data_IF_104239574162
#
_entry.id   IF_104239574162
#
_cell.length_a   1.000
_cell.length_b   1.000
_cell.length_c   1.000
_cell.angle_alpha   90.00
_cell.angle_beta   90.00
_cell.angle_gamma   90.00
#
_symmetry.space_group_name_H-M   'P 1'
#
loop_
_entity.id
_entity.type
_entity.pdbx_description
1 polymer ?
#
# COMPACT_ATOMS: atom_id res chain seq x y z
N UNK A 1 4.88 -5.78 -10.13
CA UNK A 1 5.86 -6.00 -8.82
C UNK A 1 5.15 -6.83 -8.00
N UNK A 2 5.81 -6.55 -6.66
CA UNK A 2 5.06 -7.39 -5.27
C UNK A 2 3.92 -7.09 -4.78
N UNK A 3 3.11 -7.39 -5.13
CA UNK A 3 1.68 -6.87 -4.03
C UNK A 3 0.90 -7.55 -3.20
N UNK A 4 0.44 -7.36 -1.98
CA UNK A 4 -0.14 -7.58 -1.18
C UNK A 4 -1.24 -7.51 -1.23
N UNK A 5 -1.98 -8.20 -1.88
CA UNK A 5 -3.56 -8.33 -1.89
C UNK A 5 -4.39 -8.92 -0.76
N UNK A 6 -5.17 -8.23 0.25
CA UNK A 6 -6.15 -9.07 1.44
C UNK A 6 -7.31 -8.75 1.48
N UNK A 7 -8.23 -9.30 2.33
CA UNK A 7 -9.83 -8.52 2.38
C UNK A 7 -10.06 -9.37 3.75
N UNK A 8 -11.19 -8.83 4.39
CA UNK A 8 -11.61 -9.60 5.38
C UNK A 8 -12.11 -11.00 5.30
N UNK A 9 -11.20 -11.52 6.40
CA UNK A 9 -12.29 -13.16 6.45
C UNK A 9 -13.11 -13.68 6.84
N UNK A 10 -14.07 -12.48 7.31
CA UNK A 10 -15.29 -12.30 7.36
C UNK A 10 -16.33 -12.27 6.00
N UNK A 11 -15.74 -11.70 5.45
CA UNK A 11 -16.16 -11.30 3.73
C UNK A 11 -15.92 -12.53 2.89
N UNK A 12 -15.22 -13.25 2.91
CA UNK A 12 -14.36 -14.29 2.25
C UNK A 12 -15.51 -15.62 1.74
N UNK A 13 -16.63 -15.71 2.29
CA UNK A 13 -17.89 -16.53 2.05
C UNK A 13 -18.95 -15.90 0.72
N UNK A 14 -18.88 -14.65 1.07
CA UNK A 14 -20.21 -13.55 0.27
C UNK A 14 -19.39 -13.57 -0.58
N UNK A 15 -18.44 -12.89 -0.93
CA UNK A 15 -17.57 -12.70 -2.11
C UNK A 15 -16.24 -13.36 -2.49
N UNK A 16 -16.70 -14.64 -2.62
CA UNK A 16 -15.07 -15.13 -2.91
C UNK A 16 -15.39 -15.34 -4.41
N UNK A 17 -15.91 -15.02 -5.29
CA UNK A 17 -15.62 -15.22 -6.88
C UNK A 17 -15.15 -13.85 -6.86
N UNK A 18 -15.37 -12.27 -6.58
CA UNK A 18 -15.25 -11.55 -6.49
C UNK A 18 -13.42 -11.17 -5.94
N UNK A 19 -13.47 -11.70 -4.65
CA UNK A 19 -12.03 -11.58 -4.15
C UNK A 19 -10.96 -12.76 -5.15
N UNK A 20 -11.24 -13.26 -5.45
CA UNK A 20 -10.69 -14.68 -6.40
C UNK A 20 -10.58 -13.87 -7.85
N UNK A 21 -11.10 -13.52 -8.25
CA UNK A 21 -11.29 -12.83 -9.37
C UNK A 21 -10.02 -11.40 -9.37
N UNK A 22 -10.42 -10.65 -8.26
CA UNK A 22 -9.17 -9.54 -8.28
C UNK A 22 -7.68 -10.03 -7.59
N UNK A 23 -7.67 -11.38 -7.34
CA UNK A 23 -6.22 -11.85 -7.17
C UNK A 23 -5.69 -12.59 -8.56
N UNK A 24 -6.89 -13.58 -9.31
CA UNK A 24 -6.49 -13.76 -10.68
C UNK A 24 -5.88 -12.63 -12.21
N UNK A 25 -6.69 -11.31 -11.73
CA UNK A 25 -6.51 -10.28 -12.19
C UNK A 25 -5.18 -9.33 -11.86
N UNK A 26 -4.85 -9.27 -10.74
CA UNK A 26 -3.65 -8.80 -10.20
C UNK A 26 -2.19 -9.88 -11.05
N UNK A 27 -2.40 -10.95 -11.14
CA UNK A 27 -1.18 -11.93 -11.44
C UNK A 27 -1.41 -11.95 -13.78
N UNK A 28 -2.90 -11.51 -13.74
CA UNK A 28 -2.86 -11.53 -15.58
C UNK A 28 -2.48 -10.42 -15.82
N UNK A 29 -2.26 -8.72 -15.15
CA UNK A 29 -1.88 -7.75 -15.07
C UNK A 29 -0.46 -7.72 -15.17
N UNK A 30 0.38 -8.70 -14.81
CA UNK A 30 1.76 -9.15 -14.56
C UNK A 30 2.21 -8.95 -13.52
N UNK A 31 1.82 -9.01 -12.49
CA UNK A 31 1.99 -8.66 -10.73
C UNK A 31 1.98 -10.04 -10.00
N UNK A 32 2.92 -10.04 -9.45
CA UNK A 32 3.05 -10.91 -8.07
C UNK A 32 2.21 -10.62 -6.94
N UNK A 33 1.58 -11.72 -6.79
CA UNK A 33 0.71 -12.07 -5.18
C UNK A 33 1.57 -12.18 -3.85
N UNK A 34 1.83 -11.81 -3.11
CA UNK A 34 2.75 -11.79 -1.86
C UNK A 34 1.85 -13.17 -0.80
N UNK A 35 0.64 -13.22 -0.78
CA UNK A 35 0.07 -13.68 0.31
C UNK A 35 -1.08 -14.36 -0.24
N UNK A 36 -1.66 -15.64 -0.64
CA UNK A 36 -2.82 -16.50 -0.91
C UNK A 36 -3.34 -16.75 0.24
N UNK A 37 -3.31 -17.18 1.73
CA UNK A 37 -3.69 -17.28 2.78
C UNK A 37 -5.36 -17.41 2.66
N UNK A 38 -5.90 -16.06 2.24
CA UNK A 38 -7.02 -15.67 2.57
C UNK A 38 -7.98 -16.62 1.34
N UNK A 39 -7.56 -17.71 0.26
CA UNK A 39 -7.89 -18.92 -0.27
C UNK A 39 -7.89 -20.17 0.40
N UNK A 40 -6.47 -19.92 1.23
CA UNK A 40 -5.84 -21.12 1.63
C UNK A 40 -6.83 -21.65 3.13
N UNK A 41 -7.51 -21.18 3.69
CA UNK A 41 -8.06 -21.03 5.35
C UNK A 41 -9.33 -21.93 4.41
N UNK A 42 -9.67 -23.62 5.12
CA UNK A 42 -11.27 -24.04 4.66
C UNK A 42 -12.09 -24.02 5.83
N UNK A 43 -11.30 -23.77 7.14
CA UNK A 43 -12.60 -23.49 8.34
C UNK A 43 -12.08 -22.00 9.21
N UNK A 44 -12.67 -21.16 8.86
CA UNK A 44 -12.76 -19.64 9.83
C UNK A 44 -12.48 -19.88 11.40
N UNK A 45 -13.80 -20.85 11.97
CA UNK A 45 -13.78 -20.95 13.20
C UNK A 45 -12.16 -21.84 13.55
N UNK A 46 -12.02 -22.47 12.72
CA UNK A 46 -10.35 -23.02 13.56
C UNK A 46 -9.63 -21.88 13.45
N UNK A 47 -9.46 -20.96 12.14
CA UNK A 47 -8.60 -20.02 12.16
C UNK A 47 -8.99 -18.54 12.77
N UNK A 48 -9.73 -18.62 14.01
CA UNK A 48 -9.98 -18.02 14.70
C UNK A 48 -9.79 -18.58 16.58
N UNK A 49 -9.74 -19.80 16.36
CA UNK A 49 -9.73 -20.70 17.79
C UNK A 49 -8.31 -21.05 18.07
N UNK A 50 -7.51 -20.38 17.36
CA UNK A 50 -5.90 -21.04 17.05
C UNK A 50 -5.50 -20.26 18.10
N UNK A 51 -4.38 -20.35 19.17
CA UNK A 51 -3.39 -20.52 20.24
C UNK A 51 -2.76 -18.84 19.92
N UNK A 52 -2.28 -18.28 20.94
CA UNK A 52 -1.09 -17.04 20.52
C UNK A 52 -0.21 -17.51 19.85
N UNK A 53 0.27 -18.15 19.81
CA UNK A 53 1.93 -18.40 18.55
C UNK A 53 1.05 -18.44 17.52
N UNK A 54 -0.30 -19.09 17.20
CA UNK A 54 -0.87 -18.87 15.76
C UNK A 54 -0.95 -17.29 15.41
N UNK A 55 -1.93 -17.19 16.41
CA UNK A 55 -2.12 -15.47 16.02
C UNK A 55 -1.10 -14.33 16.27
N UNK A 56 0.17 -14.74 16.65
CA UNK A 56 1.81 -14.28 16.56
C UNK A 56 2.24 -14.37 15.04
N UNK A 57 1.71 -15.56 14.90
CA UNK A 57 2.75 -16.29 13.56
C UNK A 57 1.55 -15.37 12.23
N UNK A 58 0.43 -15.13 12.47
CA UNK A 58 -0.54 -14.75 11.30
C UNK A 58 -0.09 -12.95 11.17
N UNK A 59 0.18 -12.31 12.32
CA UNK A 59 0.43 -11.22 12.35
C UNK A 59 1.67 -10.74 11.98
N UNK A 60 2.65 -11.28 12.20
CA UNK A 60 4.07 -11.35 11.65
C UNK A 60 4.09 -11.42 10.17
N UNK A 61 3.22 -12.78 9.86
CA UNK A 61 3.26 -12.49 8.26
C UNK A 61 2.46 -11.82 7.27
N UNK A 62 1.67 -10.79 7.97
CA UNK A 62 1.22 -10.00 7.48
C UNK A 62 2.05 -8.85 7.17
N UNK A 63 3.26 -8.61 8.47
CA UNK A 63 3.53 -7.34 8.84
C UNK A 63 4.71 -7.65 7.53
N UNK A 64 5.29 -8.99 7.61
CA UNK A 64 6.00 -9.19 6.19
C UNK A 64 5.47 -9.07 4.92
N UNK A 65 4.57 -9.41 4.34
CA UNK A 65 3.92 -9.22 3.22
C UNK A 65 3.45 -8.04 2.60
N UNK A 66 3.05 -6.67 3.89
CA UNK A 66 3.20 -5.50 3.42
C UNK A 66 4.47 -4.80 3.26
N UNK A 67 5.86 -5.25 4.37
CA UNK A 67 6.92 -4.75 4.46
C UNK A 67 7.79 -4.85 2.17
N UNK A 68 7.35 -6.43 1.86
CA UNK A 68 8.06 -7.03 0.88
C UNK A 68 6.74 -6.27 -0.26
N UNK A 69 5.93 -5.91 0.35
CA UNK A 69 5.34 -5.37 -1.06
C UNK A 69 5.76 -4.39 -1.42
N UNK A 70 5.10 -4.18 -3.19
CA UNK A 70 5.42 -2.62 -3.49
C UNK A 70 3.87 -1.72 -3.38
N UNK A 71 2.93 -2.45 -3.47
CA UNK A 71 1.93 -2.28 -3.44
C UNK A 71 0.85 -2.97 -2.35
N UNK A 72 0.05 -2.45 -1.53
CA UNK A 72 -0.89 -3.22 -0.87
C UNK A 72 -2.38 -2.71 -1.48
N UNK A 73 -3.37 -3.81 -1.76
CA UNK A 73 -4.82 -3.99 -2.27
C UNK A 73 -5.29 -4.86 -0.97
N UNK A 74 -6.37 -3.84 -0.89
CA UNK A 74 -7.49 -4.13 0.60
C UNK A 74 -9.05 -4.44 -0.27
N UNK A 75 -9.39 -5.58 0.10
CA UNK A 75 -10.81 -5.18 -0.51
C UNK A 75 -11.53 -5.04 1.28
N UNK A 76 -12.28 -3.79 1.09
CA UNK A 76 -12.61 -3.19 2.26
C UNK A 76 -14.47 -3.12 2.08
N UNK A 77 -15.17 -3.36 1.65
CA UNK A 77 -16.43 -3.97 1.29
C UNK A 77 -17.58 -4.67 2.83
N UNK A 78 -16.11 -5.49 3.15
CA UNK A 78 -16.37 -6.06 4.79
C UNK A 78 -15.86 -5.18 5.73
N UNK A 79 -16.26 -4.62 7.09
CA UNK A 79 -16.12 -3.83 8.19
C UNK A 79 -15.32 -4.74 8.84
N UNK A 80 -13.68 -4.22 8.96
CA UNK A 80 -13.06 -5.24 9.62
C UNK A 80 -12.18 -4.78 10.28
N UNK A 81 -11.78 -4.62 11.81
CA UNK A 81 -10.99 -4.35 12.48
C UNK A 81 -9.43 -4.47 11.87
N UNK A 82 -9.16 -5.74 11.47
CA UNK A 82 -7.69 -6.35 10.80
C UNK A 82 -7.77 -5.07 9.34
N UNK A 83 -8.59 -5.51 8.56
CA UNK A 83 -8.59 -4.11 7.34
C UNK A 83 -7.99 -3.07 7.96
N UNK A 84 -8.58 -2.28 8.47
CA UNK A 84 -8.17 -0.54 9.13
C UNK A 84 -7.00 -0.90 9.73
N UNK A 85 -6.41 -1.41 10.56
CA UNK A 85 -5.11 -1.96 10.96
C UNK A 85 -3.91 -2.15 9.45
N UNK A 86 -3.97 -3.25 8.96
CA UNK A 86 -3.49 -3.41 7.72
C UNK A 86 -3.26 -1.97 7.01
N UNK A 87 -4.63 -0.81 6.62
CA UNK A 87 -4.35 0.06 5.55
C UNK A 87 -3.56 1.18 6.47
N UNK A 88 -4.11 0.97 8.01
CA UNK A 88 -2.95 2.38 8.47
C UNK A 88 -1.81 1.88 8.57
N UNK A 89 -1.32 0.82 8.97
CA UNK A 89 0.15 0.32 8.83
C UNK A 89 0.86 0.49 7.86
N UNK A 90 0.37 -0.21 6.57
CA UNK A 90 0.92 -0.01 5.18
C UNK A 90 1.05 1.51 4.72
N UNK A 91 0.65 2.48 5.10
CA UNK A 91 0.63 3.96 4.83
C UNK A 91 1.61 4.44 5.95
N UNK A 92 2.10 3.93 7.16
CA UNK A 92 3.16 4.25 8.45
C UNK A 92 4.20 3.84 7.27
N UNK A 93 3.96 2.51 6.90
CA UNK A 93 5.02 1.96 6.13
C UNK A 93 5.59 2.66 4.67
N UNK A 94 5.06 3.69 4.37
CA UNK A 94 4.89 4.57 3.26
C UNK A 94 4.60 3.85 1.73
N UNK A 95 4.00 2.63 2.05
CA UNK A 95 3.39 1.92 0.86
C UNK A 95 1.99 2.39 0.02
N UNK A 96 2.39 2.48 -0.94
CA UNK A 96 0.77 2.84 -1.71
C UNK A 96 -0.48 2.12 -1.46
N UNK A 97 -1.39 2.22 -0.90
CA UNK A 97 -2.69 1.43 -0.52
C UNK A 97 -3.87 1.83 -1.06
N UNK A 98 -4.11 0.51 -2.11
CA UNK A 98 -5.57 0.70 -2.59
C UNK A 98 -6.50 0.07 -2.09
N UNK A 99 -7.90 0.88 -1.50
CA UNK A 99 -8.85 0.32 -1.01
C UNK A 99 -9.99 -0.22 -2.09
N UNK A 100 -10.46 -1.07 -1.97
CA UNK A 100 -11.40 -1.27 -2.68
C UNK A 100 -12.84 -1.80 -2.17
N UNK A 101 -13.65 -0.94 -2.60
CA UNK A 101 -15.30 -1.86 -2.25
C UNK A 101 -16.08 -2.02 -3.03
N UNK A 102 -17.67 -2.37 -3.07
CA UNK A 102 -18.74 -2.80 -3.72
C UNK A 102 -19.33 -1.85 -3.46
N UNK A 103 -19.90 -1.53 -4.57
CA UNK A 103 -21.37 -0.35 -4.35
C UNK A 103 -22.74 -0.83 -3.11
N UNK A 104 -22.49 0.46 -2.58
CA UNK A 104 -23.33 0.36 -1.48
C UNK A 104 -22.66 -0.52 0.14
N UNK A 105 -21.26 -0.09 0.24
CA UNK A 105 -20.45 -0.80 1.01
C UNK A 105 -19.28 0.17 1.28
N UNK A 106 -19.51 2.08 1.33
CA UNK A 106 -18.58 2.81 1.18
C UNK A 106 -17.93 2.37 2.78
N UNK A 107 -16.28 2.22 2.23
CA UNK A 107 -15.55 2.64 3.78
C UNK A 107 -15.95 3.83 4.54
N UNK A 108 -16.79 4.27 5.09
CA UNK A 108 -16.72 5.79 5.16
C UNK A 108 -16.18 6.45 6.00
N UNK A 109 -15.19 5.48 6.73
CA UNK A 109 -14.06 6.79 7.94
C UNK A 109 -12.72 6.41 7.03
N UNK A 110 -12.49 5.45 6.03
CA UNK A 110 -11.23 5.57 5.09
C UNK A 110 -11.14 6.29 4.41
N UNK A 111 -12.53 6.59 3.89
CA UNK A 111 -12.84 7.95 2.24
C UNK A 111 -12.24 9.60 2.99
N UNK A 112 -12.19 9.92 4.50
CA UNK A 112 -11.86 11.02 5.29
C UNK A 112 -10.45 10.81 5.69
N UNK A 113 -9.69 10.20 4.86
CA UNK A 113 -8.21 10.18 4.98
C UNK A 113 -7.34 10.73 3.86
N UNK A 114 -7.18 12.05 4.31
CA UNK A 114 -5.63 12.86 3.25
C UNK A 114 -4.71 11.93 3.48
N UNK A 115 -4.34 11.28 2.02
CA UNK A 115 -2.95 10.78 1.86
C UNK A 115 -2.98 10.18 0.58
N UNK A 116 -1.87 11.03 -0.28
CA UNK A 116 -1.22 11.22 -1.04
C UNK A 116 -1.39 9.62 -1.86
N UNK A 117 -1.00 8.98 -0.90
CA UNK A 117 -0.48 7.28 -1.13
C UNK A 117 -2.01 6.70 -1.22
N UNK A 118 -3.01 6.97 -0.42
CA UNK A 118 -4.24 5.91 -0.38
C UNK A 118 -5.35 6.10 -1.21
N UNK A 119 -5.60 5.43 -2.08
CA UNK A 119 -6.83 5.22 -3.07
C UNK A 119 -8.32 4.61 -2.14
N UNK A 120 -9.14 5.21 -2.74
CA UNK A 120 -10.46 4.75 -1.91
C UNK A 120 -11.23 4.42 -2.78
N UNK A 121 -11.74 3.35 -3.47
CA UNK A 121 -12.28 3.17 -5.22
C UNK A 121 -13.38 1.96 -5.13
N UNK A 122 -14.51 2.56 -5.56
CA UNK A 122 -15.67 1.58 -5.64
C UNK A 122 -15.23 0.87 -6.85
N UNK A 123 -15.80 -0.49 -7.12
CA UNK A 123 -15.61 -1.38 -8.17
C UNK A 123 -16.60 -2.34 -8.24
N UNK A 124 -16.84 -2.55 -10.09
CA UNK A 124 -17.99 -3.70 -9.78
C UNK A 124 -17.82 -4.82 -10.48
N UNK A 125 -17.87 -5.87 -10.41
CA UNK A 125 -17.65 -6.93 -11.51
C UNK A 125 -17.05 -7.02 -13.28
N UNK A 126 -18.25 -5.58 -13.30
CA UNK A 126 -18.15 -5.17 -14.83
C UNK A 126 -16.86 -4.74 -15.33
N UNK A 127 -16.54 -3.74 -14.33
CA UNK A 127 -15.21 -2.50 -14.78
C UNK A 127 -13.72 -3.31 -13.76
N UNK A 128 -14.38 -4.08 -12.85
CA UNK A 128 -12.90 -4.70 -11.85
C UNK A 128 -11.38 -4.80 -12.58
N UNK A 129 -11.42 -4.99 -13.84
CA UNK A 129 -10.19 -4.96 -14.45
C UNK A 129 -9.49 -3.59 -14.86
N UNK A 130 -10.37 -2.49 -15.44
CA UNK A 130 -9.89 -1.54 -15.91
C UNK A 130 -9.75 -0.40 -14.67
N UNK A 131 -10.77 -0.98 -13.19
CA UNK A 131 -10.65 -0.14 -12.18
C UNK A 131 -9.32 -0.45 -11.20
N UNK A 132 -8.89 -1.86 -11.80
CA UNK A 132 -7.61 -2.38 -10.86
C UNK A 132 -6.49 -1.95 -11.60
N UNK A 133 -6.73 -1.96 -13.12
CA UNK A 133 -5.40 -1.71 -13.85
C UNK A 133 -4.96 -0.03 -13.23
N UNK A 134 -6.11 0.94 -13.29
CA UNK A 134 -5.69 2.46 -13.45
C UNK A 134 -5.53 2.51 -12.08
N UNK A 135 -5.96 1.99 -11.01
CA UNK A 135 -5.31 2.35 -9.77
C UNK A 135 -4.07 1.83 -9.28
N UNK A 136 -3.40 0.89 -9.56
CA UNK A 136 -2.63 0.27 -10.05
C UNK A 136 -1.33 0.88 -10.47
N UNK A 137 -1.49 1.65 -11.89
CA UNK A 137 -0.85 2.50 -12.46
C UNK A 137 -0.47 3.79 -11.90
N UNK A 138 -1.98 4.12 -11.26
CA UNK A 138 -1.54 5.77 -10.19
C UNK A 138 -0.78 4.90 -9.38
N UNK A 139 -0.80 3.93 -8.15
CA UNK A 139 -0.07 3.63 -7.15
C UNK A 139 1.25 3.87 -7.31
N UNK A 140 1.92 3.05 -8.69
CA UNK A 140 3.36 2.81 -9.56
C UNK A 140 3.74 4.54 -9.73
N UNK A 141 2.82 5.78 -9.99
CA UNK A 141 3.83 7.06 -9.73
C UNK A 141 3.37 7.51 -8.42
N UNK A 142 3.01 7.11 -7.33
CA UNK A 142 3.30 6.93 -5.95
C UNK A 142 4.60 6.99 -5.55
N UNK A 143 4.93 5.23 -5.85
CA UNK A 143 6.01 4.45 -4.87
C UNK A 143 7.30 5.81 -5.39
N UNK A 144 8.20 5.72 -4.18
CA UNK A 144 9.25 6.52 -4.31
C UNK A 144 10.34 5.95 -5.03
N UNK A 145 10.36 7.01 -5.85
CA UNK A 145 11.93 6.76 -7.39
C UNK A 145 12.68 7.28 -6.56
N UNK A 146 13.99 6.04 -6.48
CA UNK A 146 14.97 5.72 -5.85
C UNK A 146 16.22 6.48 -6.72
N UNK A 147 16.90 7.39 -6.88
CA UNK A 147 17.35 8.41 -7.95
C UNK A 147 19.32 8.23 -7.38
N UNK A 148 19.70 7.55 -7.79
CA UNK A 148 21.13 7.81 -7.59
C UNK A 148 21.93 8.85 -8.44
N UNK A 149 22.98 9.68 -7.97
CA UNK A 149 24.04 10.20 -8.74
C UNK A 149 25.14 10.56 -7.60
N UNK A 150 26.57 11.15 -8.54
CA UNK A 150 27.68 11.10 -8.06
C UNK A 150 27.84 12.81 -7.12
N UNK A 151 28.67 12.88 -6.38
CA UNK A 151 28.86 13.49 -5.02
C UNK A 151 30.33 14.07 -5.48
N UNK A 152 30.72 15.55 -4.92
CA UNK A 152 31.76 15.63 -5.31
C UNK A 152 32.10 15.51 -3.50
N UNK A 153 33.59 15.29 -3.30
CA UNK A 153 33.74 14.60 -1.78
C UNK A 153 33.54 16.68 -1.24
N UNK A 154 33.42 17.68 -2.17
CA UNK A 154 33.22 18.51 -0.95
C UNK A 154 31.91 18.87 -0.63
N UNK A 155 30.55 18.13 -1.47
CA UNK A 155 29.74 18.39 -1.38
C UNK A 155 29.18 17.28 -0.26
N UNK A 156 30.31 16.03 -0.54
CA UNK A 156 29.99 15.18 0.83
C UNK A 156 30.19 15.84 1.66
N UNK A 157 31.16 16.80 2.24
CA UNK A 157 31.53 17.12 3.27
C UNK A 157 30.48 18.02 4.22
N UNK A 158 29.98 19.15 3.35
CA UNK A 158 28.87 19.91 3.63
C UNK A 158 28.16 19.36 3.54
N UNK A 159 27.10 18.43 3.42
CA UNK A 159 26.48 17.39 3.67
C UNK A 159 26.40 16.84 5.30
N UNK A 160 27.69 16.22 5.11
CA UNK A 160 27.65 15.99 6.86
C UNK A 160 27.53 16.91 7.79
N UNK A 161 28.33 17.86 7.81
CA UNK A 161 28.28 18.92 8.74
C UNK A 161 26.69 19.28 8.77
N UNK A 162 25.70 19.46 8.05
CA UNK A 162 24.54 19.47 8.02
C UNK A 162 23.91 18.73 8.83
N UNK A 163 23.90 17.51 8.90
CA UNK A 163 23.49 16.15 9.61
C UNK A 163 24.04 16.45 10.91
N UNK A 164 25.19 16.91 10.91
CA UNK A 164 25.63 17.34 12.66
C UNK A 164 25.24 18.41 13.45
N UNK A 165 24.64 19.53 12.45
CA UNK A 165 24.49 20.82 13.17
C UNK A 165 22.93 21.18 13.25
N UNK A 166 22.35 20.89 11.88
CA UNK A 166 21.26 20.91 11.91
C UNK A 166 20.36 19.60 12.77
N UNK A 167 20.97 18.38 12.82
CA UNK A 167 20.19 16.74 13.07
C UNK A 167 19.28 16.34 11.96
N UNK A 168 19.29 16.64 10.71
CA UNK A 168 18.86 16.05 9.96
C UNK A 168 19.44 15.25 9.20
N UNK A 169 18.51 14.43 8.75
CA UNK A 169 19.90 13.15 7.71
C UNK A 169 19.83 13.71 5.67
N UNK A 170 21.13 13.66 5.54
CA UNK A 170 21.30 14.38 3.99
C UNK A 170 20.47 14.46 3.33
N UNK A 171 19.49 12.87 3.00
CA UNK A 171 18.23 13.18 2.20
C UNK A 171 17.17 13.70 2.58
N UNK A 172 16.67 14.26 3.89
CA UNK A 172 15.73 15.03 4.04
C UNK A 172 16.29 16.33 3.86
N UNK A 173 17.69 17.12 4.17
CA UNK A 173 18.06 18.43 3.28
C UNK A 173 17.99 18.71 2.49
N UNK A 174 18.56 17.64 1.13
CA UNK A 174 18.38 17.35 -0.07
C UNK A 174 16.78 17.37 -0.81
N UNK A 175 15.77 16.60 -0.20
CA UNK A 175 14.84 16.86 -0.75
C UNK A 175 13.95 18.44 -0.36
N UNK A 176 14.26 18.63 0.83
CA UNK A 176 13.68 19.90 0.83
C UNK A 176 14.22 21.30 0.44
N UNK A 177 15.57 20.96 -0.64
CA UNK A 177 16.01 21.93 -1.34
C UNK A 177 15.37 21.60 -2.76
N UNK A 178 14.89 20.65 -2.91
CA UNK A 178 14.45 20.40 -4.76
C UNK A 178 13.05 21.24 -4.47
N UNK A 179 12.48 20.93 -3.11
CA UNK A 179 10.66 20.96 -3.36
C UNK A 179 10.85 22.60 -2.86
N UNK A 180 11.60 23.07 -2.32
CA UNK A 180 12.16 24.85 -2.38
C UNK A 180 12.01 25.01 -4.23
N UNK A 181 12.87 24.61 -4.78
CA UNK A 181 13.19 24.96 -5.99
C UNK A 181 11.68 24.69 -6.58
N UNK A 182 11.23 23.57 -6.89
CA UNK A 182 10.39 23.12 -7.54
C UNK A 182 9.60 24.42 -7.09
N UNK A 183 8.69 24.34 -5.81
CA UNK A 183 7.62 25.30 -5.65
C UNK A 183 7.75 26.90 -6.37
N UNK A 184 9.23 26.98 -6.37
CA UNK A 184 9.23 28.82 -7.33
C UNK A 184 9.74 28.41 -8.61
N UNK A 185 9.68 27.35 -9.34
CA UNK A 185 10.00 27.47 -10.87
C UNK A 185 8.97 27.27 -11.80
N UNK A 186 8.68 28.56 -12.15
CA UNK A 186 7.38 29.06 -12.77
C UNK A 186 7.62 28.41 -14.52
N UNK A 187 8.68 27.88 -15.26
CA UNK A 187 8.83 26.96 -16.38
C UNK A 187 8.39 25.66 -16.17
N UNK A 188 8.34 24.77 -14.67
CA UNK A 188 8.12 23.77 -14.40
C UNK A 188 6.43 23.88 -14.21
N UNK A 189 5.82 24.76 -13.40
CA UNK A 189 4.78 25.15 -13.15
C UNK A 189 3.70 25.57 -14.18
N UNK A 190 4.11 25.63 -15.10
CA UNK A 190 3.78 26.68 -16.56
C UNK A 190 3.02 25.32 -17.25
#
# INVERSE_FOLDING_TARGET
MKIFYTASLRGVKSYRESLQNIYNLIDKLGHKNLDNVLFNIEDRKEFYSGDHDAQIVHFNRIIKSIKDSDIVILEVSTHSLSMGFILHKALEMNKPVIALYQPGNPPFFAQGIENEKLQVIEYSDADVEGTLKDAIDYAQGKADVRFNFFISPSIGTYLDWISKVKKIPRSVYLRGLIEKDQSSNDEYNS
#
